data_IF_925499625214
#
_entry.id   IF_925499625214
#
_cell.length_a   1.000
_cell.length_b   1.000
_cell.length_c   1.000
_cell.angle_alpha   90.00
_cell.angle_beta   90.00
_cell.angle_gamma   90.00
#
_symmetry.space_group_name_H-M   'P 1'
#
loop_
_entity.id
_entity.type
_entity.pdbx_description
1 polymer ?
#
# COMPACT_ATOMS: atom_id res chain seq x y z
N UNK A 1 -14.21 14.84 52.29
CA UNK A 1 -13.95 16.11 51.16
C UNK A 1 -12.15 15.74 50.62
N UNK A 2 -11.22 15.73 50.98
CA UNK A 2 -10.22 15.62 50.80
C UNK A 2 -10.19 14.48 50.33
N UNK A 3 -10.23 13.34 51.03
CA UNK A 3 -10.73 11.97 50.71
C UNK A 3 -11.02 11.87 49.68
N UNK A 4 -11.79 12.08 48.85
CA UNK A 4 -12.63 11.96 47.77
C UNK A 4 -11.38 12.50 46.44
N UNK A 5 -11.11 13.44 46.33
CA UNK A 5 -9.98 14.27 45.84
C UNK A 5 -9.08 13.54 45.37
N UNK A 6 -8.21 12.78 46.21
CA UNK A 6 -6.97 12.11 46.18
C UNK A 6 -7.33 11.03 45.16
N UNK A 7 -8.81 10.22 45.75
CA UNK A 7 -9.37 9.29 44.98
C UNK A 7 -9.48 9.03 43.77
N UNK A 8 -9.51 10.49 43.48
CA UNK A 8 -9.99 10.59 41.85
C UNK A 8 -8.60 10.91 40.92
N UNK A 9 -7.88 11.89 41.87
CA UNK A 9 -6.58 11.95 41.10
C UNK A 9 -5.71 10.40 40.66
N UNK A 10 -5.58 9.70 42.14
CA UNK A 10 -5.24 8.03 41.73
C UNK A 10 -6.09 7.33 40.67
N UNK A 11 -7.12 7.83 40.45
CA UNK A 11 -7.86 6.91 39.40
C UNK A 11 -7.76 7.66 38.33
N UNK A 12 -7.90 8.70 38.36
CA UNK A 12 -7.43 9.35 36.52
C UNK A 12 -6.14 8.69 36.23
N UNK A 13 -5.18 8.57 37.46
CA UNK A 13 -3.32 8.47 36.50
C UNK A 13 -3.63 6.45 36.20
N UNK A 14 -3.91 5.87 36.90
CA UNK A 14 -4.43 4.58 36.53
C UNK A 14 -4.82 4.72 35.27
N UNK A 15 -5.73 5.15 34.95
CA UNK A 15 -6.40 4.88 33.06
C UNK A 15 -5.61 5.73 32.43
N UNK A 16 -5.05 6.44 32.71
CA UNK A 16 -3.97 7.41 31.82
C UNK A 16 -2.89 6.02 31.27
N UNK A 17 -2.04 5.05 32.61
CA UNK A 17 -1.10 4.29 32.14
C UNK A 17 -1.44 3.09 31.87
N UNK A 18 -3.10 2.97 31.69
CA UNK A 18 -3.74 1.53 30.76
C UNK A 18 -3.46 1.56 29.95
N UNK A 19 -4.17 3.09 29.49
CA UNK A 19 -4.47 3.31 28.14
C UNK A 19 -3.19 3.17 26.97
N UNK A 20 -2.41 3.66 27.37
CA UNK A 20 -1.12 4.15 26.05
C UNK A 20 -0.60 2.37 26.07
N UNK A 21 -0.29 2.10 27.27
CA UNK A 21 -0.15 0.09 27.07
C UNK A 21 -1.04 -0.64 26.08
N UNK A 22 -2.24 -0.72 26.45
CA UNK A 22 -3.29 -1.14 25.72
C UNK A 22 -3.23 -1.32 24.61
N UNK A 23 -3.09 0.12 24.09
CA UNK A 23 -3.67 0.45 22.51
C UNK A 23 -2.06 0.06 21.59
N UNK A 24 -1.17 0.35 22.38
CA UNK A 24 -0.11 -0.29 21.35
C UNK A 24 -0.30 -1.23 20.80
N UNK A 25 -0.40 -1.85 21.81
CA UNK A 25 -0.14 -3.62 21.09
C UNK A 25 -1.29 -4.07 20.37
N UNK A 26 -2.49 -3.94 20.96
CA UNK A 26 -3.67 -4.02 20.09
C UNK A 26 -4.11 -2.97 18.88
N UNK A 27 -3.42 -2.54 18.24
CA UNK A 27 -3.54 -2.02 17.25
C UNK A 27 -2.73 -2.64 15.88
N UNK A 28 -2.23 -3.97 16.35
CA UNK A 28 -1.33 -4.65 15.33
C UNK A 28 -1.16 -4.20 14.49
N UNK A 29 -0.66 -4.84 13.25
CA UNK A 29 0.10 -4.69 12.34
C UNK A 29 -0.97 -3.34 11.02
N UNK A 30 -0.21 -2.53 10.52
CA UNK A 30 -0.61 -1.71 9.60
C UNK A 30 -0.69 -2.15 8.29
N UNK A 31 -1.70 -2.04 7.00
CA UNK A 31 -1.77 -2.65 5.83
C UNK A 31 -0.82 -1.99 5.23
N UNK A 32 0.18 -2.96 4.28
CA UNK A 32 1.07 -2.28 3.74
C UNK A 32 1.26 -2.87 2.37
N UNK A 33 2.32 -3.02 1.08
CA UNK A 33 2.17 -3.35 0.32
C UNK A 33 3.82 -4.40 0.18
N UNK A 34 3.63 -5.11 -0.74
CA UNK A 34 5.11 -6.20 -1.05
C UNK A 34 5.83 -5.32 -1.14
N UNK A 35 5.45 -4.36 -2.15
CA UNK A 35 7.00 -3.91 -3.06
C UNK A 35 6.49 -2.17 -2.82
N UNK A 36 7.30 -1.14 -2.57
CA UNK A 36 6.78 0.30 -2.68
C UNK A 36 7.59 0.78 -4.03
N UNK A 37 8.67 0.36 -4.77
CA UNK A 37 9.26 0.55 -6.08
C UNK A 37 9.00 -0.69 -6.80
N UNK A 38 8.62 -0.40 -8.13
CA UNK A 38 8.88 -1.51 -9.34
C UNK A 38 9.73 -1.36 -9.88
N UNK A 39 10.46 -1.93 -10.73
CA UNK A 39 11.44 -1.68 -12.16
C UNK A 39 10.62 -2.94 -12.55
N UNK A 40 9.99 -2.45 -13.72
CA UNK A 40 10.04 -3.24 -14.74
C UNK A 40 10.35 -2.83 -16.34
N UNK A 41 9.92 -4.01 -16.86
CA UNK A 41 10.54 -3.95 -18.25
C UNK A 41 8.92 -3.66 -19.34
N UNK A 42 9.05 -3.29 -20.31
CA UNK A 42 7.28 -2.58 -21.40
C UNK A 42 7.23 -4.31 -21.35
N UNK A 43 6.17 -4.92 -21.13
CA UNK A 43 5.42 -5.63 -21.95
C UNK A 43 5.35 -6.61 -20.31
N UNK A 44 6.16 -6.63 -19.34
CA UNK A 44 6.21 -7.61 -18.13
C UNK A 44 4.98 -6.91 -17.47
N UNK A 45 4.48 -8.02 -16.37
CA UNK A 45 3.55 -8.40 -15.40
C UNK A 45 4.08 -8.29 -13.96
N UNK A 46 3.61 -7.67 -12.78
CA UNK A 46 4.36 -8.00 -11.87
C UNK A 46 2.63 -8.01 -10.80
N UNK A 47 2.36 -9.17 -9.86
CA UNK A 47 1.65 -9.08 -8.65
C UNK A 47 1.79 -8.58 -7.70
N UNK A 48 1.11 -6.89 -7.37
CA UNK A 48 0.84 -6.00 -5.85
C UNK A 48 0.38 -7.20 -4.77
N UNK A 49 0.72 -6.80 -4.03
CA UNK A 49 -0.15 -7.37 -2.64
C UNK A 49 -0.04 -6.59 -1.59
N UNK A 50 -1.24 -6.36 -1.06
CA UNK A 50 -1.80 -6.09 0.23
C UNK A 50 -1.86 -6.75 1.35
N UNK A 51 -0.55 -6.72 2.39
CA UNK A 51 -0.66 -7.27 3.61
C UNK A 51 -0.93 -6.47 4.74
N UNK A 52 -1.93 -7.58 5.44
CA UNK A 52 -2.18 -6.92 7.09
C UNK A 52 -3.55 -6.14 6.48
N UNK A 53 -3.99 -6.57 5.88
CA UNK A 53 -5.02 -5.93 5.42
C UNK A 53 -6.59 -6.96 5.98
N UNK A 54 -7.41 -6.06 6.76
CA UNK A 54 -8.71 -7.54 7.23
C UNK A 54 -9.91 -7.87 6.04
N UNK A 55 -10.41 -8.67 6.55
CA UNK A 55 -11.23 -9.15 5.68
C UNK A 55 -12.40 -8.22 5.44
N UNK A 56 -12.80 -6.98 6.37
CA UNK A 56 -13.97 -5.99 6.54
C UNK A 56 -12.79 -4.97 5.28
N UNK A 57 -11.90 -4.76 5.40
CA UNK A 57 -11.54 -3.66 4.27
C UNK A 57 -11.61 -3.58 2.80
N UNK A 58 -11.92 -2.84 2.17
CA UNK A 58 -12.08 -2.53 1.05
C UNK A 58 -10.59 -2.15 0.19
N UNK A 59 -10.39 -2.78 -0.79
CA UNK A 59 -9.17 -2.43 -1.60
C UNK A 59 -8.99 -1.67 -2.48
N UNK A 60 -8.75 -0.50 -3.50
CA UNK A 60 -8.70 0.63 -4.57
C UNK A 60 -7.42 0.18 -4.76
N UNK A 61 -7.13 -0.34 -6.04
CA UNK A 61 -6.06 0.13 -6.79
C UNK A 61 -6.06 1.28 -8.03
N UNK A 62 -5.26 2.47 -7.93
CA UNK A 62 -5.52 3.63 -9.27
C UNK A 62 -3.66 3.47 -9.92
N UNK A 63 -3.83 3.90 -11.09
CA UNK A 63 -2.88 3.98 -11.60
C UNK A 63 -2.96 5.59 -11.89
N UNK A 64 -1.81 6.59 -11.45
CA UNK A 64 -1.82 7.64 -12.22
C UNK A 64 -1.80 8.18 -13.32
N UNK A 65 -0.79 6.89 -14.08
CA UNK A 65 -1.00 7.10 -15.75
C UNK A 65 -1.17 5.57 -16.07
N UNK A 66 -2.18 5.40 -16.35
CA UNK A 66 -2.14 4.07 -17.04
C UNK A 66 -2.25 3.68 -18.81
N UNK A 67 -1.37 4.56 -19.08
CA UNK A 67 -0.69 4.40 -20.61
C UNK A 67 1.08 3.77 -20.39
N UNK A 68 1.24 4.04 -19.30
CA UNK A 68 2.48 3.58 -18.52
C UNK A 68 2.49 2.22 -17.68
N UNK A 69 1.70 2.31 -17.14
CA UNK A 69 1.62 1.06 -16.22
C UNK A 69 -0.02 1.02 -15.59
N UNK A 70 -0.74 -0.07 -16.67
CA UNK A 70 -1.94 0.06 -15.85
C UNK A 70 -1.96 -0.94 -14.50
N UNK A 71 -2.81 -0.92 -13.62
CA UNK A 71 -3.28 -1.98 -12.67
C UNK A 71 -4.96 -2.93 -12.40
N UNK A 72 -4.74 -4.22 -12.24
CA UNK A 72 -6.26 -4.71 -12.60
C UNK A 72 -6.32 -5.35 -11.05
N UNK A 73 -7.67 -5.41 -10.28
CA UNK A 73 -7.46 -6.05 -9.38
C UNK A 73 -7.92 -7.30 -9.18
N UNK A 74 -7.02 -8.73 -9.01
CA UNK A 74 -7.69 -9.71 -8.82
C UNK A 74 -9.24 -10.40 -8.36
N UNK A 75 -10.21 -10.86 -9.23
CA UNK A 75 -11.43 -10.81 -9.07
C UNK A 75 -11.61 -12.00 -7.92
N UNK A 76 -10.51 -13.07 -7.30
CA UNK A 76 -10.51 -13.93 -6.56
C UNK A 76 -10.05 -13.41 -5.67
N UNK A 77 -8.71 -12.16 -5.61
CA UNK A 77 -8.69 -11.99 -4.12
C UNK A 77 -8.47 -10.52 -4.25
N UNK A 78 -9.34 -9.59 -3.75
CA UNK A 78 -9.01 -8.18 -3.79
C UNK A 78 -7.32 -7.60 -3.36
N UNK A 79 -7.09 -8.52 -2.43
CA UNK A 79 -5.66 -8.29 -1.52
C UNK A 79 -4.55 -7.89 -2.69
N UNK A 80 -4.68 -9.00 -4.20
CA UNK A 80 -3.90 -8.99 -5.38
C UNK A 80 -4.38 -8.14 -6.03
N UNK A 81 -3.22 -7.25 -7.23
CA UNK A 81 -3.30 -6.89 -8.24
C UNK A 81 -2.36 -7.27 -9.33
N UNK A 82 -2.83 -7.31 -10.49
CA UNK A 82 -1.65 -7.50 -11.44
C UNK A 82 -1.28 -5.57 -12.17
N UNK A 83 -0.22 -5.65 -11.96
CA UNK A 83 0.86 -4.31 -12.70
C UNK A 83 1.17 -4.71 -13.93
N UNK A 84 0.79 -4.06 -14.82
CA UNK A 84 0.88 -4.24 -16.62
C UNK A 84 2.07 -3.09 -16.77
N UNK A 85 3.03 -3.65 -17.35
CA UNK A 85 3.95 -1.93 -17.93
C UNK A 85 3.68 -2.50 -19.30
N UNK A 86 3.33 -0.81 -19.83
CA UNK A 86 2.67 -0.85 -21.20
C UNK A 86 3.63 0.20 -22.11
N UNK A 87 4.47 1.25 -21.06
CA UNK A 87 5.19 1.89 -22.34
C UNK A 87 6.22 2.63 -21.06
N UNK A 88 7.69 3.50 -21.69
CA UNK A 88 8.68 3.54 -21.23
C UNK A 88 8.01 4.81 -20.46
N UNK A 89 8.51 4.67 -19.17
CA UNK A 89 8.59 5.80 -18.31
C UNK A 89 7.82 5.51 -16.39
N UNK A 90 7.34 6.40 -15.95
CA UNK A 90 7.00 6.06 -14.39
C UNK A 90 5.64 6.93 -14.47
N UNK A 91 5.37 6.01 -13.59
CA UNK A 91 3.61 5.77 -12.54
C UNK A 91 3.66 5.41 -11.62
N UNK A 92 2.40 5.91 -10.75
CA UNK A 92 2.26 5.76 -9.27
C UNK A 92 1.26 4.99 -9.10
N UNK A 93 0.92 3.61 -8.61
CA UNK A 93 0.12 2.89 -8.19
C UNK A 93 -0.68 3.03 -6.40
N UNK A 94 -1.76 4.05 -6.33
CA UNK A 94 -2.54 4.20 -5.34
C UNK A 94 -3.11 3.02 -4.72
N UNK A 95 -3.12 2.81 -3.51
CA UNK A 95 -3.98 1.73 -2.98
C UNK A 95 -4.46 2.26 -1.77
N UNK A 96 -5.98 2.04 -1.90
CA UNK A 96 -6.58 3.00 -0.68
C UNK A 96 -7.96 2.09 0.18
N UNK A 97 -7.26 1.26 1.41
CA UNK A 97 -7.06 0.68 1.80
C UNK A 97 -8.63 1.32 2.88
N UNK A 98 -9.89 0.98 2.36
CA UNK A 98 -11.15 1.69 3.63
C UNK A 98 -11.74 0.40 4.08
N UNK A 99 -12.06 1.13 5.35
CA UNK A 99 -13.34 0.48 6.33
C UNK A 99 -14.79 1.27 6.23
N UNK A 100 -15.32 0.60 5.57
CA UNK A 100 -16.56 1.16 5.14
C UNK A 100 -16.74 2.82 4.35
N UNK A 101 -17.01 4.01 5.02
CA UNK A 101 -17.05 5.12 4.47
C UNK A 101 -15.13 5.19 4.73
N UNK A 102 -14.48 5.05 5.67
CA UNK A 102 -13.54 5.38 5.83
C UNK A 102 -12.05 5.09 5.38
N UNK A 103 -11.33 5.59 5.28
CA UNK A 103 -9.84 5.56 4.69
C UNK A 103 -9.31 4.90 5.93
N UNK A 104 -8.59 4.61 6.10
CA UNK A 104 -8.11 3.27 6.90
C UNK A 104 -6.22 3.63 6.53
N UNK A 105 -5.94 3.80 5.42
CA UNK A 105 -4.55 4.12 4.89
C UNK A 105 -4.58 4.38 3.52
N UNK A 106 -3.50 4.83 2.81
CA UNK A 106 -3.44 5.16 1.57
C UNK A 106 -2.16 4.59 1.37
N UNK A 107 -1.70 3.51 0.43
CA UNK A 107 -0.29 3.49 -0.20
C UNK A 107 0.27 3.53 -1.46
N UNK A 108 1.30 3.62 -1.82
CA UNK A 108 1.81 4.24 -2.75
C UNK A 108 3.05 2.96 -2.87
N UNK A 109 3.03 2.70 -5.00
CA UNK A 109 4.00 2.05 -5.32
C UNK A 109 5.09 2.97 -6.21
N UNK A 110 5.57 3.47 -6.52
CA UNK A 110 6.51 4.00 -7.84
C UNK A 110 7.17 3.00 -8.65
N UNK A 111 6.44 3.06 -9.87
CA UNK A 111 6.34 2.28 -11.00
C UNK A 111 7.65 2.99 -12.20
N UNK A 112 8.90 2.08 -12.47
CA UNK A 112 9.30 2.65 -13.58
C UNK A 112 9.52 1.56 -14.42
N UNK A 113 9.14 2.12 -15.80
CA UNK A 113 9.13 1.45 -16.90
C UNK A 113 10.06 1.25 -17.86
N UNK A 114 10.95 0.68 -17.96
CA UNK A 114 12.38 0.53 -19.32
C UNK A 114 11.85 0.08 -20.16
N UNK A 115 12.91 0.07 -21.42
CA UNK A 115 12.50 -0.68 -22.46
C UNK A 115 13.11 -2.04 -22.12
N UNK A 116 12.48 -3.35 -22.75
CA UNK A 116 12.88 -4.31 -22.75
C UNK A 116 14.22 -4.85 -22.90
N UNK A 117 14.55 -6.15 -22.86
CA UNK A 117 16.22 -6.28 -23.16
C UNK A 117 16.53 -6.62 -24.75
N UNK A 118 15.18 -7.01 -25.82
CA UNK A 118 14.75 -7.17 -27.21
C UNK A 118 15.14 -5.87 -27.61
N UNK A 119 14.36 -4.91 -27.33
CA UNK A 119 14.21 -3.74 -27.55
C UNK A 119 15.57 -2.88 -27.49
N UNK A 120 16.75 -3.01 -26.00
CA UNK A 120 17.91 -2.53 -26.04
C UNK A 120 19.06 -2.97 -27.36
N UNK A 121 18.83 -4.49 -27.17
CA UNK A 121 19.53 -5.12 -28.52
C UNK A 121 19.66 -4.63 -29.83
N UNK A 122 18.43 -4.47 -30.32
CA UNK A 122 17.84 -4.07 -31.67
C UNK A 122 18.64 -2.23 -31.86
N UNK A 123 18.26 -1.51 -31.21
CA UNK A 123 18.65 -0.33 -30.99
C UNK A 123 20.25 -0.61 -31.16
N UNK A 124 21.04 -1.20 -30.18
CA UNK A 124 22.73 -0.95 -30.04
C UNK A 124 22.88 -1.46 -31.70
N UNK A 125 22.35 -2.48 -32.12
CA UNK A 125 22.49 -3.10 -33.86
C UNK A 125 22.18 -2.34 -34.63
N UNK A 126 21.04 -1.20 -34.26
CA UNK A 126 21.02 0.36 -35.48
C UNK A 126 22.23 1.55 -35.38
N UNK A 127 22.34 1.57 -34.30
CA UNK A 127 24.07 2.49 -33.90
C UNK A 127 25.19 2.00 -34.19
N UNK A 128 25.29 0.95 -34.00
CA UNK A 128 26.79 0.30 -34.65
C UNK A 128 26.54 0.21 -36.27
#
# INVERSE_FOLDING_TARGET
MKKKFTSLLVFVLLISMVLPAGTSFAAGKKPKLNMKKLNMTVGSTFSLRVYNAKKKHKITFTSSKPSIATVKTETQNARYASVSALAIGSSVITVTVKKGKKVVRNLKCRVRVSPNAVSIKFMKNQVS
#
